data_IF_665404568239
#
_entry.id   IF_665404568239
#
_cell.length_a   1.000
_cell.length_b   1.000
_cell.length_c   1.000
_cell.angle_alpha   90.00
_cell.angle_beta   90.00
_cell.angle_gamma   90.00
#
_symmetry.space_group_name_H-M   'P 1'
#
loop_
_entity.id
_entity.type
_entity.pdbx_description
1 polymer ?
#
# COMPACT_ATOMS: atom_id res chain seq x y z
N UNK A 1 -23.98 5.54 -21.59
CA UNK A 1 -24.63 6.01 -20.45
C UNK A 1 -23.64 5.76 -19.40
N UNK A 2 -23.33 6.89 -18.44
CA UNK A 2 -21.93 6.93 -17.32
C UNK A 2 -22.83 6.87 -15.99
N UNK A 3 -22.51 5.56 -15.77
CA UNK A 3 -22.33 4.92 -13.79
C UNK A 3 -21.79 5.75 -13.25
N UNK A 4 -22.06 6.85 -12.06
CA UNK A 4 -21.20 7.41 -11.33
C UNK A 4 -21.67 6.37 -9.61
N UNK A 5 -20.20 6.02 -9.05
CA UNK A 5 -20.61 5.89 -7.80
C UNK A 5 -19.86 6.39 -6.31
N UNK A 6 -20.46 7.40 -6.12
CA UNK A 6 -19.93 8.15 -4.26
C UNK A 6 -19.48 7.32 -3.39
N UNK A 7 -18.27 6.49 -3.75
CA UNK A 7 -18.28 5.37 -2.80
C UNK A 7 -16.84 4.95 -2.83
N UNK A 8 -15.92 4.84 -1.56
CA UNK A 8 -14.81 4.01 -1.78
C UNK A 8 -14.61 3.08 -2.25
N UNK A 9 -13.45 2.13 -3.11
CA UNK A 9 -13.35 1.04 -4.24
C UNK A 9 -13.81 -0.05 -3.22
N UNK A 10 -12.83 -0.25 -1.63
CA UNK A 10 -12.61 -0.46 -0.64
C UNK A 10 -14.11 -0.71 -0.20
N UNK A 11 -15.58 -0.51 -0.05
CA UNK A 11 -17.08 -0.87 0.29
C UNK A 11 -17.37 -1.56 -0.71
N UNK A 12 -16.94 -1.76 -1.84
CA UNK A 12 -17.58 -2.64 -3.08
C UNK A 12 -17.08 -4.10 -2.42
N UNK A 13 -18.18 -5.29 -2.67
CA UNK A 13 -17.63 -6.72 -3.03
C UNK A 13 -16.88 -6.99 -4.31
N UNK A 14 -16.45 -8.21 -4.00
CA UNK A 14 -15.49 -9.00 -5.25
C UNK A 14 -16.65 -9.17 -6.36
N UNK A 15 -17.63 -9.45 -6.22
CA UNK A 15 -18.94 -9.29 -6.86
C UNK A 15 -19.23 -8.01 -8.17
N UNK A 16 -19.07 -6.57 -7.55
CA UNK A 16 -19.08 -5.62 -8.25
C UNK A 16 -18.16 -5.77 -9.31
N UNK A 17 -16.91 -5.98 -8.91
CA UNK A 17 -15.42 -6.19 -9.70
C UNK A 17 -15.69 -6.86 -10.97
N UNK A 18 -16.33 -7.88 -10.74
CA UNK A 18 -16.47 -9.40 -12.05
C UNK A 18 -17.36 -8.91 -12.72
N UNK A 19 -17.58 -8.10 -12.52
CA UNK A 19 -18.68 -7.36 -14.00
C UNK A 19 -18.10 -6.84 -14.78
N UNK A 20 -16.73 -6.30 -14.75
CA UNK A 20 -16.25 -5.62 -15.79
C UNK A 20 -15.50 -6.34 -16.74
N UNK A 21 -15.20 -5.83 -17.65
CA UNK A 21 -14.34 -6.72 -18.74
C UNK A 21 -12.71 -5.80 -18.62
N UNK A 22 -12.79 -4.95 -18.33
CA UNK A 22 -11.41 -4.10 -18.02
C UNK A 22 -11.60 -2.93 -17.26
N UNK A 23 -10.25 -2.71 -16.08
CA UNK A 23 -10.30 -2.13 -15.20
C UNK A 23 -9.42 -0.89 -15.09
N UNK A 24 -10.09 0.71 -15.09
CA UNK A 24 -8.89 1.68 -15.35
C UNK A 24 -8.34 2.42 -14.08
N UNK A 25 -7.60 2.66 -13.70
CA UNK A 25 -7.34 3.15 -12.54
C UNK A 25 -6.31 4.75 -12.74
N UNK A 26 -6.89 5.95 -12.08
CA UNK A 26 -6.07 7.05 -11.96
C UNK A 26 -6.44 7.40 -10.89
N UNK A 27 -5.84 6.37 -9.71
CA UNK A 27 -5.89 6.76 -8.51
C UNK A 27 -4.46 7.35 -7.60
N UNK A 28 -5.05 8.38 -6.51
CA UNK A 28 -4.09 8.99 -5.84
C UNK A 28 -3.03 8.26 -5.17
N UNK A 29 -3.13 7.12 -4.62
CA UNK A 29 -2.49 6.51 -3.07
C UNK A 29 -1.48 4.98 -3.63
N UNK A 30 -0.73 4.93 -3.29
CA UNK A 30 -0.42 3.83 -3.73
C UNK A 30 -0.83 2.69 -3.04
N UNK A 31 -1.91 2.98 -1.72
CA UNK A 31 -2.76 1.86 -0.84
C UNK A 31 -3.43 1.72 -1.70
N UNK A 32 -4.26 2.71 -2.17
CA UNK A 32 -5.79 1.93 -3.61
C UNK A 32 -4.80 0.80 -4.48
N UNK A 33 -3.77 1.52 -4.98
CA UNK A 33 -3.29 0.59 -6.27
C UNK A 33 -3.46 -0.41 -5.90
N UNK A 34 -3.01 -1.05 -4.60
CA UNK A 34 -1.97 -1.83 -4.12
C UNK A 34 -3.52 -2.40 -4.06
N UNK A 35 -4.32 -2.15 -3.40
CA UNK A 35 -5.92 -2.62 -2.90
C UNK A 35 -6.64 -3.09 -4.23
N UNK A 36 -6.65 -2.30 -5.14
CA UNK A 36 -7.07 -2.77 -6.49
C UNK A 36 -6.66 -3.81 -7.57
N UNK A 37 -5.15 -4.05 -7.21
CA UNK A 37 -4.67 -4.65 -8.08
C UNK A 37 -4.37 -6.06 -6.88
N UNK A 38 -4.64 -6.59 -6.22
CA UNK A 38 -5.06 -7.40 -5.40
C UNK A 38 -6.39 -8.04 -5.42
N UNK A 39 -7.57 -7.06 -5.21
CA UNK A 39 -8.51 -7.22 -5.61
C UNK A 39 -8.74 -7.61 -7.05
N UNK A 40 -8.03 -7.80 -7.85
CA UNK A 40 -8.19 -8.44 -9.39
C UNK A 40 -7.52 -9.06 -9.41
N UNK A 41 -6.31 -9.79 -8.73
CA UNK A 41 -5.86 -10.90 -8.31
C UNK A 41 -6.81 -12.26 -7.94
N UNK A 42 -7.71 -11.25 -6.89
CA UNK A 42 -8.46 -12.27 -6.28
C UNK A 42 -9.62 -12.94 -6.75
N UNK A 43 -10.11 -11.82 -7.61
CA UNK A 43 -11.13 -13.33 -8.81
C UNK A 43 -10.85 -14.01 -10.00
N UNK A 44 -8.97 -14.01 -9.80
CA UNK A 44 -8.05 -15.34 -10.53
C UNK A 44 -8.73 -16.58 -10.53
N UNK A 45 -9.48 -17.08 -11.25
CA UNK A 45 -9.22 -18.63 -11.17
C UNK A 45 -8.46 -19.73 -11.63
N UNK A 46 -8.13 -20.67 -11.34
CA UNK A 46 -6.94 -21.66 -10.69
C UNK A 46 -7.16 -22.82 -10.83
N UNK A 47 -7.22 -23.80 -12.21
CA UNK A 47 -7.79 -24.71 -12.17
C UNK A 47 -6.54 -25.89 -12.25
N UNK A 48 -6.44 -27.19 -11.80
CA UNK A 48 -5.01 -27.63 -11.21
C UNK A 48 -3.86 -26.77 -11.62
N UNK A 49 -3.96 -25.75 -11.01
CA UNK A 49 -2.42 -24.66 -11.31
C UNK A 49 -2.65 -24.27 -12.45
N UNK A 50 -3.40 -24.22 -13.42
CA UNK A 50 -3.42 -23.56 -14.86
C UNK A 50 -4.16 -22.14 -14.65
N UNK A 51 -3.76 -21.29 -14.79
CA UNK A 51 -4.99 -19.99 -14.89
C UNK A 51 -6.08 -19.96 -16.00
N UNK A 52 -6.88 -20.33 -15.16
CA UNK A 52 -8.25 -19.62 -16.62
C UNK A 52 -8.38 -18.05 -17.34
N UNK A 53 -7.76 -17.83 -18.36
CA UNK A 53 -7.96 -16.44 -18.74
C UNK A 53 -9.16 -16.04 -18.68
N UNK A 54 -10.29 -17.08 -18.73
CA UNK A 54 -11.33 -15.71 -18.84
C UNK A 54 -11.74 -15.08 -17.25
N UNK A 55 -11.09 -15.61 -16.70
CA UNK A 55 -10.79 -15.14 -14.69
C UNK A 55 -10.08 -13.64 -14.83
N UNK A 56 -9.86 -13.67 -15.92
CA UNK A 56 -8.48 -12.09 -16.25
C UNK A 56 -9.02 -10.93 -16.32
N UNK A 57 -9.17 -10.00 -15.37
CA UNK A 57 -9.87 -8.23 -15.88
C UNK A 57 -8.60 -8.10 -16.10
N UNK A 58 -8.36 -7.26 -17.02
CA UNK A 58 -7.01 -6.31 -17.81
C UNK A 58 -7.59 -4.97 -16.84
N UNK A 59 -6.31 -4.54 -16.37
CA UNK A 59 -6.23 -3.53 -15.70
C UNK A 59 -4.72 -2.58 -15.81
N UNK A 60 -5.53 -1.32 -16.69
CA UNK A 60 -5.08 -0.18 -16.93
C UNK A 60 -4.59 0.93 -15.74
N UNK A 61 -3.32 1.05 -14.94
CA UNK A 61 -3.01 2.41 -14.45
C UNK A 61 -2.06 3.39 -14.69
N UNK A 62 -2.59 4.20 -14.31
CA UNK A 62 -1.78 6.16 -14.60
C UNK A 62 -1.47 6.65 -13.67
N UNK A 63 -0.25 7.26 -12.97
CA UNK A 63 -0.08 7.78 -12.65
C UNK A 63 0.58 9.22 -12.81
N UNK A 64 0.44 10.38 -12.13
CA UNK A 64 0.95 11.47 -12.27
C UNK A 64 2.20 12.29 -11.27
N UNK A 65 2.74 13.31 -11.55
CA UNK A 65 3.44 13.51 -10.16
C UNK A 65 4.27 14.85 -11.49
N UNK A 66 3.80 16.26 -11.04
CA UNK A 66 3.83 17.59 -11.61
C UNK A 66 4.15 17.09 -13.16
N UNK A 67 5.38 17.10 -13.86
CA UNK A 67 5.49 17.05 -15.20
C UNK A 67 5.83 15.53 -15.25
N UNK A 68 6.07 14.58 -14.65
CA UNK A 68 6.43 13.61 -14.61
C UNK A 68 4.85 12.44 -14.54
N UNK A 69 5.07 11.52 -15.25
CA UNK A 69 4.13 10.27 -15.24
C UNK A 69 4.30 9.22 -16.05
N UNK A 70 3.25 7.61 -15.61
CA UNK A 70 3.66 6.80 -16.14
C UNK A 70 2.02 5.82 -16.09
N UNK A 71 2.22 5.22 -17.01
CA UNK A 71 1.28 4.30 -17.72
C UNK A 71 1.74 3.07 -17.57
N UNK A 72 0.41 2.20 -17.51
CA UNK A 72 0.72 0.65 -16.91
C UNK A 72 -0.22 -0.21 -17.42
N UNK A 73 -0.24 -1.49 -17.91
CA UNK A 73 -0.98 -2.57 -18.65
C UNK A 73 -0.40 -3.75 -17.61
N UNK A 74 -1.40 -4.36 -16.79
CA UNK A 74 -1.03 -5.41 -15.97
C UNK A 74 -2.63 -5.79 -16.20
N UNK A 75 -2.14 -7.18 -16.83
CA UNK A 75 -2.48 -8.58 -17.17
C UNK A 75 -2.18 -9.34 -15.80
N UNK A 76 -3.49 -9.42 -14.69
CA UNK A 76 -3.06 -9.94 -13.31
C UNK A 76 -3.14 -11.71 -13.65
N UNK A 77 -1.89 -12.36 -12.68
CA UNK A 77 -1.58 -13.59 -13.16
C UNK A 77 -0.73 -14.10 -13.94
N UNK A 78 -0.44 -13.29 -14.87
CA UNK A 78 0.49 -13.37 -16.45
C UNK A 78 1.62 -11.83 -16.25
N UNK A 79 1.49 -11.38 -16.25
CA UNK A 79 2.39 -10.27 -16.22
C UNK A 79 2.67 -9.16 -14.58
N UNK A 80 3.93 -8.60 -14.84
CA UNK A 80 4.20 -7.71 -13.50
C UNK A 80 2.93 -7.05 -12.89
N UNK A 81 2.99 -7.29 -11.46
CA UNK A 81 1.69 -6.55 -11.03
C UNK A 81 1.56 -5.50 -10.39
N UNK A 82 1.08 -4.42 -9.72
CA UNK A 82 1.38 -3.37 -8.89
C UNK A 82 2.18 -3.37 -7.82
N UNK A 83 2.45 -4.53 -7.19
CA UNK A 83 3.22 -5.21 -5.90
C UNK A 83 4.87 -5.63 -6.69
N UNK A 84 4.98 -6.20 -7.66
CA UNK A 84 5.98 -6.67 -8.60
C UNK A 84 7.42 -5.58 -8.51
N UNK A 85 6.64 -4.27 -8.78
CA UNK A 85 6.98 -3.08 -9.06
C UNK A 85 6.93 -1.74 -8.25
N UNK A 86 6.41 -2.11 -6.98
CA UNK A 86 6.31 -1.66 -6.16
C UNK A 86 7.86 -0.32 -5.49
N UNK A 87 8.84 -1.07 -5.65
CA UNK A 87 10.12 -0.66 -5.91
C UNK A 87 10.33 0.69 -6.61
N UNK A 88 9.64 0.63 -7.44
CA UNK A 88 9.66 1.85 -8.65
C UNK A 88 8.59 3.07 -7.97
N UNK A 89 8.35 2.81 -6.55
CA UNK A 89 7.57 4.39 -6.15
C UNK A 89 8.70 5.23 -5.33
N UNK A 90 8.91 6.67 -5.56
CA UNK A 90 9.61 7.15 -5.06
C UNK A 90 9.71 6.68 -3.07
N UNK A 91 10.60 6.51 -2.89
CA UNK A 91 10.82 6.84 -0.83
C UNK A 91 9.75 7.48 -0.30
N UNK A 92 8.68 7.06 0.73
CA UNK A 92 8.50 8.37 1.41
C UNK A 92 9.15 9.50 2.20
N UNK A 93 9.09 10.36 1.81
CA UNK A 93 10.03 11.70 2.85
C UNK A 93 9.38 11.24 3.65
N UNK A 94 9.97 10.73 5.05
CA UNK A 94 9.98 10.76 6.51
C UNK A 94 10.83 11.16 7.48
N UNK A 95 11.02 12.32 8.03
CA UNK A 95 11.95 13.17 8.63
C UNK A 95 11.80 12.12 10.08
N UNK A 96 13.19 12.05 10.40
CA UNK A 96 13.18 11.31 11.47
C UNK A 96 13.30 12.18 12.85
N UNK A 97 12.51 11.72 13.95
CA UNK A 97 11.25 12.41 14.84
C UNK A 97 12.56 12.94 15.82
N UNK A 98 13.83 12.61 16.40
CA UNK A 98 15.14 13.35 16.73
C UNK A 98 15.76 14.47 15.93
N UNK A 99 15.39 14.52 14.59
CA UNK A 99 15.78 15.59 13.48
C UNK A 99 14.54 16.52 13.88
N UNK A 100 13.57 16.68 14.10
CA UNK A 100 12.19 17.36 14.07
C UNK A 100 11.85 17.26 15.15
N UNK A 101 12.17 17.01 16.35
CA UNK A 101 12.16 17.46 17.84
C UNK A 101 13.75 18.03 18.19
N UNK A 102 14.79 18.19 17.87
CA UNK A 102 15.72 18.57 18.99
C UNK A 102 16.68 19.54 17.55
N UNK A 103 17.14 19.03 16.83
CA UNK A 103 17.78 19.57 15.41
C UNK A 103 17.33 19.49 14.06
N UNK A 104 16.22 20.58 13.90
CA UNK A 104 15.71 20.79 12.76
C UNK A 104 16.71 22.11 11.94
N UNK A 105 16.46 21.84 10.44
CA UNK A 105 17.57 21.89 9.43
C UNK A 105 17.11 22.55 8.03
N UNK A 106 15.47 22.18 8.00
CA UNK A 106 14.82 22.50 6.83
C UNK A 106 13.63 23.22 7.36
N UNK A 107 12.98 24.27 6.72
CA UNK A 107 11.91 24.96 6.71
C UNK A 107 10.65 23.45 7.35
N UNK A 108 10.62 22.63 6.35
CA UNK A 108 9.85 21.25 6.46
C UNK A 108 9.47 20.88 8.01
N UNK A 109 11.03 20.39 8.59
CA UNK A 109 11.05 20.05 9.73
C UNK A 109 10.50 21.01 11.08
N UNK A 110 10.67 22.37 10.78
CA UNK A 110 9.77 23.44 11.69
C UNK A 110 8.12 22.82 11.56
N UNK A 111 7.55 22.92 9.89
CA UNK A 111 6.07 22.55 10.05
C UNK A 111 6.02 21.38 10.72
N UNK A 112 6.71 20.24 10.36
CA UNK A 112 6.81 18.90 11.19
C UNK A 112 6.25 18.69 12.23
N UNK A 113 7.48 19.45 12.76
CA UNK A 113 7.14 19.74 14.42
C UNK A 113 5.70 20.05 14.92
N UNK A 114 5.49 21.24 14.34
CA UNK A 114 3.87 22.38 14.61
C UNK A 114 2.54 20.64 14.24
N UNK A 115 3.02 20.10 13.06
CA UNK A 115 1.85 19.10 13.09
C UNK A 115 1.95 17.76 13.81
N UNK A 116 2.97 17.20 14.19
CA UNK A 116 3.27 16.15 15.05
C UNK A 116 2.98 16.25 16.27
N UNK A 117 3.79 16.91 16.88
CA UNK A 117 4.20 17.46 18.20
C UNK A 117 3.45 18.61 19.06
N UNK A 118 3.56 19.89 18.45
CA UNK A 118 2.88 21.18 18.64
C UNK A 118 1.47 20.80 18.87
N UNK A 119 0.84 20.58 18.09
CA UNK A 119 -0.43 20.59 17.84
C UNK A 119 -1.44 19.56 18.55
N UNK A 120 -1.27 18.05 19.08
CA UNK A 120 -1.57 17.25 20.02
C UNK A 120 -1.43 17.89 21.27
N UNK A 121 -0.46 18.68 21.56
CA UNK A 121 0.01 19.26 22.66
C UNK A 121 -0.41 20.11 23.49
N UNK A 122 -1.15 21.16 22.89
CA UNK A 122 -1.47 22.79 22.83
C UNK A 122 -3.18 22.65 22.78
N UNK A 123 -3.66 21.19 21.84
CA UNK A 123 -5.07 21.44 21.32
C UNK A 123 -5.98 22.70 21.22
N UNK A 124 -4.94 23.63 20.04
CA UNK A 124 -5.81 24.57 19.85
C UNK A 124 -6.94 25.55 19.55
N UNK A 125 -7.51 23.86 18.89
CA UNK A 125 -8.94 24.66 18.36
C UNK A 125 -9.40 23.31 19.02
N UNK A 126 -9.37 22.74 20.53
CA UNK A 126 -10.13 21.89 21.41
C UNK A 126 -9.62 20.71 21.62
N UNK A 127 -10.34 19.65 22.83
CA UNK A 127 -9.83 18.48 22.60
C UNK A 127 -10.46 17.58 21.27
N UNK A 128 -9.08 16.79 20.87
CA UNK A 128 -9.24 15.77 19.92
C UNK A 128 -9.80 16.48 18.13
N UNK A 129 -9.56 17.55 18.52
CA UNK A 129 -9.27 18.33 17.00
C UNK A 129 -8.56 17.94 16.17
N UNK A 130 -8.74 16.84 14.97
CA UNK A 130 -7.57 16.69 14.07
C UNK A 130 -7.34 17.77 13.63
N UNK A 131 -6.09 18.05 12.82
CA UNK A 131 -5.80 18.95 12.07
C UNK A 131 -6.09 18.66 10.51
N UNK A 132 -7.44 19.55 10.07
CA UNK A 132 -7.60 19.64 8.83
C UNK A 132 -7.01 20.53 8.41
N UNK A 133 -6.18 20.02 6.86
CA UNK A 133 -5.90 20.57 5.94
C UNK A 133 -6.19 21.57 5.39
N UNK A 134 -8.02 21.78 4.77
CA UNK A 134 -8.57 22.65 4.04
C UNK A 134 -8.64 23.82 5.11
N UNK A 135 -8.99 23.63 6.45
CA UNK A 135 -9.05 24.73 7.14
C UNK A 135 -7.69 26.10 7.32
N UNK A 136 -8.51 27.28 6.55
CA UNK A 136 -7.53 27.80 6.97
C UNK A 136 -7.10 28.57 8.05
N UNK A 137 -7.95 28.20 9.57
CA UNK A 137 -7.49 28.73 10.45
C UNK A 137 -6.29 27.56 10.89
N UNK A 138 -6.58 26.70 10.97
CA UNK A 138 -5.44 25.54 11.00
C UNK A 138 -4.29 25.28 10.24
N UNK A 139 -4.71 25.84 9.19
CA UNK A 139 -3.23 26.07 8.46
C UNK A 139 -2.00 27.08 9.13
N UNK A 140 -3.11 28.81 8.83
CA UNK A 140 -2.66 29.76 9.81
C UNK A 140 -1.97 29.28 10.89
N UNK A 141 -2.29 28.76 11.97
CA UNK A 141 -1.73 28.41 13.80
C UNK A 141 -0.69 27.71 13.21
N UNK A 142 -0.56 26.60 12.00
CA UNK A 142 0.70 26.38 12.21
C UNK A 142 1.59 26.61 11.70
N UNK A 143 1.24 27.67 10.41
CA UNK A 143 2.29 28.34 9.91
C UNK A 143 2.85 29.13 11.10
N UNK A 144 2.53 30.30 11.59
CA UNK A 144 2.40 31.28 12.80
C UNK A 144 3.60 30.19 13.29
N UNK A 145 3.19 28.84 14.03
CA UNK A 145 3.89 28.41 15.02
C UNK A 145 5.32 28.13 14.69
N UNK A 146 5.43 27.32 13.48
CA UNK A 146 6.32 27.24 12.39
C UNK A 146 7.02 28.18 12.31
N UNK A 147 6.64 29.19 12.09
CA UNK A 147 7.70 30.42 11.82
C UNK A 147 8.26 30.95 13.47
N UNK A 148 7.93 30.90 14.43
CA UNK A 148 8.31 31.10 15.87
C UNK A 148 9.73 29.80 16.11
N UNK A 149 9.10 28.78 15.58
CA UNK A 149 10.20 27.88 15.55
C UNK A 149 11.13 27.76 14.72
N UNK A 150 11.15 28.42 13.29
CA UNK A 150 11.94 28.44 12.09
C UNK A 150 12.91 29.64 13.09
N UNK A 151 12.37 30.86 13.80
CA UNK A 151 13.30 31.71 14.20
C UNK A 151 13.93 31.00 15.30
N UNK A 152 13.42 30.34 16.32
CA UNK A 152 14.69 29.76 17.44
C UNK A 152 15.60 29.30 16.79
N UNK A 153 15.55 28.71 15.61
CA UNK A 153 16.65 27.91 14.96
C UNK A 153 17.46 28.51 14.07
N UNK A 154 16.79 29.95 13.83
CA UNK A 154 17.36 30.56 12.54
C UNK A 154 17.47 30.14 11.21
N UNK A 155 15.82 29.28 10.94
CA UNK A 155 15.70 28.71 9.92
C UNK A 155 15.37 29.51 8.64
N UNK A 156 15.72 29.88 7.78
CA UNK A 156 14.90 30.76 6.40
C UNK A 156 13.72 29.58 6.21
N UNK A 157 12.49 30.20 5.20
CA UNK A 157 12.07 30.03 4.27
C UNK A 157 10.64 28.90 4.58
N UNK A 158 10.43 29.53 5.95
CA UNK A 158 8.83 29.49 6.24
C UNK A 158 7.74 30.02 5.47
N UNK A 159 6.85 29.18 4.66
CA UNK A 159 5.47 30.33 4.00
C UNK A 159 4.70 29.85 4.37
N UNK A 160 3.76 30.39 3.90
CA UNK A 160 2.23 29.94 3.84
C UNK A 160 2.03 28.65 2.64
N UNK A 161 2.66 28.82 1.64
CA UNK A 161 1.96 27.61 1.05
C UNK A 161 2.99 26.67 0.66
N UNK A 162 4.29 27.08 1.89
CA UNK A 162 5.29 25.50 2.05
C UNK A 162 4.69 24.77 3.25
N UNK A 163 3.71 25.16 4.35
CA UNK A 163 3.14 24.82 5.51
C UNK A 163 1.87 23.88 4.75
N UNK A 164 0.65 24.63 3.90
CA UNK A 164 0.36 24.03 2.78
C UNK A 164 1.06 22.73 2.64
N UNK A 165 1.43 23.20 1.97
CA UNK A 165 2.21 21.88 1.23
C UNK A 165 2.61 20.70 1.79
N UNK A 166 3.34 20.90 2.82
CA UNK A 166 3.61 20.28 3.70
C UNK A 166 2.71 19.21 4.79
N UNK A 167 1.69 20.21 5.45
CA UNK A 167 0.43 19.29 6.33
C UNK A 167 -0.49 18.18 5.16
N UNK A 168 -0.75 19.16 3.64
CA UNK A 168 -1.60 18.18 3.12
C UNK A 168 -0.94 17.25 2.04
N UNK A 169 0.38 17.18 2.34
CA UNK A 169 1.53 16.34 1.29
C UNK A 169 1.31 16.53 -0.10
N UNK A 170 0.80 17.93 -0.64
CA UNK A 170 0.31 18.05 -1.90
C UNK A 170 0.79 17.85 -2.98
N UNK A 171 0.84 16.91 -4.05
CA UNK A 171 1.68 16.23 -5.04
C UNK A 171 1.47 17.32 -5.97
N UNK A 172 2.48 18.19 -7.07
CA UNK A 172 2.37 19.20 -7.73
C UNK A 172 1.38 18.37 -9.03
N UNK A 173 0.40 18.92 -9.66
CA UNK A 173 -0.40 18.40 -10.90
C UNK A 173 -0.78 19.65 -11.84
N UNK A 174 -0.30 19.18 -13.23
CA UNK A 174 -0.45 20.06 -14.12
C UNK A 174 -1.58 18.93 -15.13
N UNK A 175 -2.24 19.61 -16.25
CA UNK A 175 -3.41 19.04 -16.80
C UNK A 175 -2.58 18.33 -17.93
N UNK A 176 -1.78 19.06 -18.52
CA UNK A 176 -1.09 18.47 -19.48
C UNK A 176 -0.50 17.10 -19.12
N UNK A 177 0.10 16.71 -18.49
CA UNK A 177 0.53 15.53 -17.76
C UNK A 177 -0.63 14.42 -17.57
N UNK A 178 -1.63 15.30 -17.04
CA UNK A 178 -2.61 14.07 -16.63
C UNK A 178 -3.25 13.77 -18.32
N UNK A 179 -3.73 14.57 -19.26
CA UNK A 179 -3.88 14.55 -20.24
C UNK A 179 -2.62 13.45 -21.11
N UNK A 180 -1.51 13.36 -21.20
CA UNK A 180 -0.82 12.46 -21.47
C UNK A 180 -1.23 10.88 -21.33
N UNK A 181 -1.28 10.79 -19.94
CA UNK A 181 -1.46 9.80 -19.58
C UNK A 181 -2.78 9.35 -19.35
N UNK A 182 -3.64 9.99 -19.50
CA UNK A 182 -4.92 9.53 -19.56
C UNK A 182 -5.45 8.80 -21.21
N UNK A 183 -4.59 9.69 -21.78
CA UNK A 183 -4.69 9.25 -23.44
C UNK A 183 -3.42 8.02 -23.34
N UNK A 184 -3.25 7.97 -22.96
CA UNK A 184 -1.75 6.18 -22.66
C UNK A 184 -2.83 5.17 -22.62
N UNK A 185 -3.40 5.77 -21.39
CA UNK A 185 -4.52 4.83 -20.59
C UNK A 185 -5.44 4.20 -21.66
N UNK A 186 -6.41 5.26 -21.97
CA UNK A 186 -7.52 5.04 -23.08
C UNK A 186 -7.36 4.35 -23.83
N UNK A 187 -5.96 4.65 -24.65
CA UNK A 187 -5.57 3.99 -26.12
C UNK A 187 -5.52 2.43 -25.63
N UNK A 188 -4.39 2.02 -24.65
CA UNK A 188 -4.33 0.56 -23.98
C UNK A 188 -5.67 0.09 -23.81
N UNK A 189 -6.70 0.61 -23.08
CA UNK A 189 -7.83 -0.07 -23.10
C UNK A 189 -8.76 -0.34 -24.32
N UNK A 190 -8.61 0.71 -25.84
CA UNK A 190 -8.84 0.24 -27.14
C UNK A 190 -8.19 -1.01 -27.74
N UNK A 191 -6.82 -0.91 -27.64
CA UNK A 191 -6.70 -2.15 -27.76
C UNK A 191 -6.07 -3.74 -27.52
N UNK A 192 -6.79 -3.65 -26.17
CA UNK A 192 -7.82 -4.58 -25.36
C UNK A 192 -8.53 -5.58 -25.27
N UNK A 193 -9.46 -4.25 -26.03
CA UNK A 193 -10.84 -4.33 -25.66
C UNK A 193 -11.31 -4.56 -27.44
N UNK A 194 -10.67 -4.43 -28.53
CA UNK A 194 -10.68 -4.60 -29.57
C UNK A 194 -9.74 -5.26 -30.32
N UNK A 195 -8.69 -5.77 -29.80
CA UNK A 195 -7.71 -6.75 -30.08
C UNK A 195 -7.76 -5.90 -31.26
N UNK A 196 -7.51 -4.43 -31.65
CA UNK A 196 -6.57 -3.77 -32.79
C UNK A 196 -5.38 -4.01 -32.87
N UNK A 197 -4.28 -3.93 -31.88
CA UNK A 197 -3.09 -4.01 -32.01
C UNK A 197 -2.80 -4.31 -30.42
N UNK A 198 -1.49 -4.91 -30.64
CA UNK A 198 -0.88 -5.33 -29.20
C UNK A 198 -0.73 -4.10 -28.49
N UNK A 199 -0.75 -4.72 -27.03
CA UNK A 199 -1.13 -3.95 -25.75
C UNK A 199 0.13 -3.50 -25.31
N UNK A 200 0.47 -2.24 -24.84
CA UNK A 200 1.79 -1.90 -24.00
C UNK A 200 2.27 -3.20 -23.51
N UNK A 201 3.19 -3.69 -23.77
CA UNK A 201 4.38 -4.73 -22.61
C UNK A 201 4.73 -4.04 -21.41
N UNK A 202 3.59 -4.39 -20.54
CA UNK A 202 3.39 -3.75 -19.12
C UNK A 202 3.83 -2.14 -18.48
N UNK A 203 4.57 -1.55 -19.05
CA UNK A 203 5.28 0.07 -18.41
C UNK A 203 5.71 0.93 -19.74
N UNK A 204 5.08 2.00 -19.05
CA UNK A 204 5.68 3.25 -20.13
C UNK A 204 6.02 4.95 -18.89
N UNK A 205 7.28 4.98 -18.96
CA UNK A 205 7.36 6.59 -18.56
C UNK A 205 7.10 7.69 -19.00
N UNK A 206 6.71 8.60 -18.08
CA UNK A 206 6.90 9.95 -19.04
C UNK A 206 7.05 11.09 -18.12
N UNK A 207 8.37 12.05 -19.14
CA UNK A 207 8.70 12.91 -18.26
C UNK A 207 8.71 14.08 -19.17
N UNK A 208 8.53 15.83 -19.05
CA UNK A 208 8.63 16.67 -19.80
C UNK A 208 9.57 17.80 -19.34
N UNK A 209 10.26 17.20 -18.08
CA UNK A 209 11.40 18.61 -17.57
C UNK A 209 12.61 19.21 -18.48
N UNK A 210 12.82 18.32 -19.36
CA UNK A 210 13.49 18.58 -20.41
C UNK A 210 13.72 18.17 -21.87
N UNK A 211 12.83 18.51 -22.36
CA UNK A 211 12.39 17.90 -23.60
C UNK A 211 11.04 16.88 -23.33
N UNK A 212 10.79 16.28 -24.28
CA UNK A 212 9.50 15.00 -24.17
C UNK A 212 10.37 13.93 -24.17
N UNK A 213 10.39 13.01 -23.53
CA UNK A 213 10.89 12.17 -23.24
C UNK A 213 10.06 10.80 -22.88
N UNK A 214 10.02 9.56 -23.23
CA UNK A 214 9.23 8.31 -23.06
C UNK A 214 10.42 7.08 -22.83
N UNK A 215 10.12 6.36 -22.10
CA UNK A 215 10.61 4.87 -22.26
C UNK A 215 9.32 3.77 -21.55
N UNK A 216 9.30 3.11 -22.86
CA UNK A 216 8.70 1.85 -22.67
C UNK A 216 9.55 1.10 -22.14
N UNK A 217 9.10 0.08 -21.50
CA UNK A 217 9.49 -1.20 -21.18
C UNK A 217 8.88 -2.27 -20.15
N UNK A 218 9.50 -3.72 -20.57
CA UNK A 218 8.97 -4.68 -19.55
C UNK A 218 9.24 -4.87 -18.21
N UNK A 219 8.56 -4.69 -17.45
CA UNK A 219 8.83 -4.83 -15.87
C UNK A 219 8.51 -6.28 -15.68
N UNK A 220 9.97 -6.82 -14.82
CA UNK A 220 10.11 -8.39 -14.76
C UNK A 220 8.71 -8.63 -13.64
N UNK A 221 8.15 -10.25 -13.74
CA UNK A 221 6.67 -10.43 -13.54
C UNK A 221 7.60 -11.11 -11.43
N UNK A 222 7.93 -10.84 -10.52
CA UNK A 222 8.88 -11.71 -9.28
C UNK A 222 7.87 -12.81 -9.17
N UNK A 223 9.17 -14.01 -8.77
CA UNK A 223 8.57 -15.12 -8.86
C UNK A 223 7.90 -15.31 -7.70
N UNK A 224 8.72 -14.43 -6.46
CA UNK A 224 7.99 -14.49 -5.02
C UNK A 224 7.23 -13.46 -4.80
N UNK A 225 6.18 -12.99 -5.62
CA UNK A 225 5.72 -11.56 -5.32
C UNK A 225 4.66 -11.69 -4.40
N UNK A 226 4.17 -11.15 -3.43
CA UNK A 226 3.62 -11.09 -2.08
C UNK A 226 2.05 -11.30 -2.73
N UNK A 227 1.68 -10.88 -3.78
CA UNK A 227 0.12 -10.14 -4.67
C UNK A 227 0.12 -11.50 -5.55
N UNK A 228 1.02 -11.60 -6.56
CA UNK A 228 0.43 -12.72 -7.66
C UNK A 228 0.89 -13.90 -7.75
N UNK A 229 1.68 -14.22 -6.81
CA UNK A 229 2.69 -15.09 -7.08
C UNK A 229 1.80 -16.63 -6.55
N UNK A 230 1.59 -17.63 -6.81
CA UNK A 230 0.87 -18.87 -6.02
C UNK A 230 1.89 -19.55 -5.08
N UNK A 231 3.12 -19.29 -5.27
CA UNK A 231 3.87 -19.66 -4.17
C UNK A 231 3.86 -18.99 -2.93
N UNK A 232 3.23 -20.15 -1.76
CA UNK A 232 3.29 -20.06 -0.30
C UNK A 232 4.77 -19.03 0.18
N UNK A 233 4.73 -17.95 0.88
CA UNK A 233 5.97 -17.08 1.46
C UNK A 233 6.56 -17.93 2.38
N UNK A 234 7.63 -17.91 2.59
CA UNK A 234 8.63 -17.98 3.58
C UNK A 234 8.51 -17.67 4.93
N UNK A 235 8.27 -17.72 6.31
CA UNK A 235 8.17 -17.16 7.47
C UNK A 235 9.52 -18.01 7.80
N UNK A 236 10.45 -16.97 8.38
CA UNK A 236 11.39 -18.04 8.99
C UNK A 236 11.42 -17.47 10.61
N UNK A 237 11.62 -18.45 11.57
CA UNK A 237 11.22 -18.26 13.24
C UNK A 237 12.10 -19.03 13.73
N UNK A 238 12.16 -18.93 14.88
CA UNK A 238 12.57 -20.20 15.84
C UNK A 238 11.69 -20.70 16.54
N UNK A 239 11.53 -22.27 16.64
CA UNK A 239 10.30 -22.96 17.53
C UNK A 239 9.83 -22.06 19.25
N UNK A 240 10.81 -21.59 19.51
CA UNK A 240 10.86 -20.90 21.12
C UNK A 240 10.28 -19.14 20.77
N UNK A 241 10.20 -18.77 19.09
CA UNK A 241 9.64 -17.33 19.06
C UNK A 241 7.83 -17.53 19.40
N UNK A 242 7.13 -16.61 20.40
CA UNK A 242 5.83 -16.66 20.16
C UNK A 242 5.00 -15.66 18.80
N UNK A 243 3.91 -16.96 19.20
CA UNK A 243 2.75 -16.14 17.83
C UNK A 243 2.52 -14.70 17.89
N UNK A 244 2.73 -13.88 18.69
CA UNK A 244 3.63 -12.43 18.57
C UNK A 244 4.48 -12.02 17.63
N UNK A 245 5.38 -12.22 17.73
CA UNK A 245 6.64 -11.80 16.82
C UNK A 245 6.38 -11.81 15.25
N UNK A 246 5.60 -13.36 15.10
CA UNK A 246 4.99 -13.13 13.91
C UNK A 246 4.29 -11.98 13.57
N UNK A 247 2.63 -11.76 14.52
CA UNK A 247 2.14 -10.91 14.71
C UNK A 247 2.48 -9.30 14.19
N UNK A 248 3.46 -8.75 15.28
CA UNK A 248 4.29 -7.88 15.40
C UNK A 248 5.45 -7.83 13.45
N UNK A 249 5.92 -9.21 13.65
CA UNK A 249 6.50 -8.81 12.04
C UNK A 249 5.68 -8.35 10.82
N UNK A 250 4.64 -9.00 10.55
CA UNK A 250 3.31 -8.58 9.74
C UNK A 250 3.35 -7.73 9.40
N UNK A 251 3.16 -6.68 11.07
CA UNK A 251 2.69 -5.12 10.49
C UNK A 251 3.44 -4.00 10.43
N UNK A 252 4.86 -4.51 11.06
CA UNK A 252 6.09 -3.94 10.99
C UNK A 252 6.91 -3.72 9.74
N UNK A 253 6.68 -5.45 8.98
CA UNK A 253 7.49 -5.89 7.39
C UNK A 253 7.26 -4.60 6.79
N UNK A 254 7.89 -3.69 6.02
CA UNK A 254 7.62 -2.92 4.84
C UNK A 254 7.08 -4.13 3.72
N UNK A 255 7.48 -5.13 3.52
CA UNK A 255 6.96 -6.03 2.77
C UNK A 255 5.57 -5.97 3.03
N UNK A 256 4.35 -6.39 3.48
CA UNK A 256 3.42 -7.02 4.04
C UNK A 256 2.79 -5.69 5.11
N UNK A 257 3.19 -5.15 5.69
CA UNK A 257 2.82 -3.53 6.26
C UNK A 257 1.24 -3.33 6.43
N UNK A 258 0.59 -5.02 6.88
CA UNK A 258 -0.57 -5.62 7.49
C UNK A 258 -1.10 -4.44 9.14
N UNK A 259 -2.56 -4.13 9.14
CA UNK A 259 -2.72 -3.45 9.71
C UNK A 259 -3.27 -4.17 10.96
N UNK A 260 -4.36 -5.62 10.77
CA UNK A 260 -4.82 -6.31 11.98
C UNK A 260 -4.72 -7.67 11.38
N UNK A 261 -3.56 -8.29 11.28
CA UNK A 261 -3.40 -9.44 10.38
C UNK A 261 -4.35 -10.31 11.68
N UNK A 262 -5.48 -11.37 10.63
CA UNK A 262 -6.01 -12.78 11.29
C UNK A 262 -5.17 -13.48 10.32
N UNK A 263 -4.39 -14.66 11.84
CA UNK A 263 -3.43 -15.82 11.80
C UNK A 263 -4.48 -17.00 12.05
N UNK A 264 -4.83 -17.90 10.83
CA UNK A 264 -5.41 -19.09 10.98
C UNK A 264 -4.05 -20.21 10.48
N UNK A 265 -4.42 -21.12 10.50
CA UNK A 265 -3.73 -22.49 10.22
C UNK A 265 -4.76 -23.84 10.43
N UNK A 266 -3.98 -25.15 9.55
CA UNK A 266 -4.68 -26.77 9.80
C UNK A 266 -3.98 -27.40 10.64
N UNK A 267 -4.46 -27.93 11.78
CA UNK A 267 -4.01 -28.35 12.77
C UNK A 267 -4.80 -29.57 12.60
N UNK A 268 -4.89 -31.56 12.38
CA UNK A 268 -5.28 -32.40 12.98
C UNK A 268 -6.17 -32.39 11.90
N UNK A 269 -6.71 -31.87 10.02
CA UNK A 269 -7.75 -31.40 9.42
C UNK A 269 -8.16 -30.60 9.73
N UNK A 270 -8.64 -29.88 10.86
CA UNK A 270 -9.41 -29.02 11.28
C UNK A 270 -8.83 -27.24 11.07
N UNK A 271 -9.68 -26.51 10.69
CA UNK A 271 -9.16 -24.96 10.72
C UNK A 271 -8.86 -24.51 12.12
N UNK A 272 -7.93 -23.95 12.68
CA UNK A 272 -7.50 -23.53 13.47
C UNK A 272 -7.00 -21.60 13.85
N UNK A 273 -7.99 -21.04 14.61
CA UNK A 273 -7.92 -19.55 14.19
C UNK A 273 -6.20 -19.14 15.20
N UNK A 274 -5.31 -18.81 15.50
CA UNK A 274 -4.49 -18.47 15.99
C UNK A 274 -4.40 -17.20 16.38
N UNK A 275 -5.10 -16.25 16.13
CA UNK A 275 -5.05 -14.77 16.60
C UNK A 275 -6.10 -14.23 15.14
N UNK A 276 -6.51 -13.48 16.32
CA UNK A 276 -7.77 -12.58 15.24
C UNK A 276 -8.17 -11.40 15.79
N UNK A 277 -8.15 -10.22 15.32
CA UNK A 277 -8.00 -9.26 16.38
C UNK A 277 -9.52 -8.31 15.36
N UNK A 278 -9.84 -8.76 14.01
CA UNK A 278 -11.34 -7.70 13.54
C UNK A 278 -12.37 -8.23 14.51
N UNK A 279 -12.66 -9.61 15.05
CA UNK A 279 -13.97 -10.17 15.39
C UNK A 279 -13.81 -10.08 17.02
N UNK A 280 -14.77 -9.59 17.64
CA UNK A 280 -14.21 -9.27 19.53
C UNK A 280 -13.82 -10.50 20.19
N UNK A 281 -15.46 -11.45 19.20
CA UNK A 281 -15.47 -12.67 20.41
C UNK A 281 -14.51 -13.17 20.15
N UNK A 282 -13.37 -13.18 18.49
CA UNK A 282 -12.96 -14.30 18.80
C UNK A 282 -11.58 -13.92 19.57
N UNK A 283 -11.23 -12.54 19.52
CA UNK A 283 -10.13 -11.77 20.05
C UNK A 283 -9.62 -11.96 21.21
N UNK A 284 -10.77 -11.90 22.02
CA UNK A 284 -10.79 -12.48 23.56
C UNK A 284 -10.12 -14.03 23.73
N UNK A 285 -10.71 -14.78 22.99
CA UNK A 285 -10.61 -16.15 22.89
C UNK A 285 -9.26 -16.33 22.86
N UNK A 286 -8.65 -15.94 21.32
CA UNK A 286 -7.24 -16.07 21.22
C UNK A 286 -5.90 -15.32 21.08
N UNK A 287 -6.45 -13.94 22.11
CA UNK A 287 -5.15 -13.11 22.47
C UNK A 287 -4.39 -13.92 23.43
N UNK A 288 -4.91 -14.98 24.59
CA UNK A 288 -3.92 -15.59 25.35
C UNK A 288 -3.02 -16.35 24.50
N UNK A 289 -3.16 -16.80 23.12
CA UNK A 289 -2.19 -17.74 22.23
C UNK A 289 -1.23 -16.61 21.56
N UNK A 290 -1.19 -15.16 21.90
CA UNK A 290 -0.22 -14.31 21.43
C UNK A 290 1.09 -14.52 22.39
N UNK A 291 0.74 -15.24 23.82
CA UNK A 291 2.22 -15.35 24.72
C UNK A 291 2.43 -16.68 24.51
N UNK A 292 1.77 -17.82 23.79
CA UNK A 292 2.10 -18.81 23.30
C UNK A 292 3.30 -19.19 22.44
N UNK A 293 4.37 -20.13 22.74
CA UNK A 293 5.65 -20.10 21.64
C UNK A 293 4.49 -20.90 20.66
N UNK A 294 5.03 -20.89 18.95
CA UNK A 294 4.65 -21.74 17.96
C UNK A 294 4.95 -23.09 18.72
N UNK A 295 5.88 -23.61 18.94
CA UNK A 295 5.79 -25.18 19.64
C UNK A 295 4.72 -25.85 20.51
N UNK A 296 4.21 -24.31 21.41
CA UNK A 296 3.08 -24.83 22.33
C UNK A 296 1.85 -24.78 21.67
N UNK A 297 1.37 -24.05 20.77
CA UNK A 297 0.75 -23.91 19.40
C UNK A 297 0.02 -25.39 18.56
N UNK A 298 1.42 -25.79 18.67
CA UNK A 298 0.90 -27.51 18.01
C UNK A 298 1.47 -27.07 16.44
N UNK A 299 2.34 -25.78 16.26
CA UNK A 299 3.20 -25.50 15.21
C UNK A 299 4.22 -26.36 14.75
N UNK A 300 4.36 -26.83 13.19
CA UNK A 300 5.60 -27.80 12.91
C UNK A 300 6.34 -27.21 11.69
N UNK A 301 7.67 -27.37 11.60
CA UNK A 301 8.29 -26.73 10.47
C UNK A 301 7.69 -27.37 9.31
N UNK A 302 7.42 -26.79 8.02
CA UNK A 302 6.82 -26.88 6.71
C UNK A 302 5.57 -26.22 6.98
N UNK A 303 4.59 -26.18 8.05
CA UNK A 303 3.61 -25.92 8.20
C UNK A 303 3.28 -24.51 7.51
N UNK A 304 1.88 -24.84 7.12
CA UNK A 304 1.34 -23.28 6.44
C UNK A 304 0.69 -22.75 7.13
N UNK A 305 0.54 -20.75 7.37
CA UNK A 305 -0.23 -20.49 8.16
C UNK A 305 -1.30 -19.54 7.23
N UNK A 306 -2.70 -19.03 6.80
CA UNK A 306 -2.96 -18.12 6.05
C UNK A 306 -3.65 -17.23 6.96
N UNK A 307 -3.06 -15.77 6.67
CA UNK A 307 -2.94 -14.84 6.86
C UNK A 307 -3.98 -13.66 6.06
N UNK A 308 -5.00 -13.36 6.83
CA UNK A 308 -6.20 -12.06 6.18
C UNK A 308 -5.85 -10.83 7.10
N UNK A 309 -5.82 -9.94 6.46
CA UNK A 309 -6.00 -8.63 6.27
C UNK A 309 -6.58 -7.84 6.00
N UNK A 310 -7.18 -6.54 6.47
CA UNK A 310 -8.13 -5.44 5.65
C UNK A 310 -7.22 -4.86 4.62
N UNK A 311 -5.72 -5.00 4.50
CA UNK A 311 -5.06 -4.34 3.59
C UNK A 311 -5.25 -5.23 2.36
N UNK A 312 -5.42 -6.40 2.27
CA UNK A 312 -5.29 -7.80 1.51
C UNK A 312 -7.10 -8.10 0.86
N UNK A 313 -7.77 -8.38 0.07
CA UNK A 313 -9.18 -9.03 0.30
C UNK A 313 -8.92 -10.14 0.06
N UNK A 314 -7.86 -10.95 -0.38
CA UNK A 314 -7.06 -12.47 0.03
C UNK A 314 -6.67 -12.64 1.44
N UNK A 315 -6.56 -14.30 1.64
CA UNK A 315 -5.36 -14.67 2.61
C UNK A 315 -4.05 -14.90 2.08
N UNK A 316 -3.08 -14.85 2.52
CA UNK A 316 -1.77 -15.16 2.15
C UNK A 316 -1.47 -16.20 3.01
N UNK A 317 -1.00 -17.02 2.10
CA UNK A 317 -0.56 -18.34 2.75
C UNK A 317 1.18 -18.22 2.59
N UNK A 318 1.36 -18.64 3.90
CA UNK A 318 3.26 -18.50 4.69
C UNK A 318 3.13 -19.54 4.62
N UNK A 319 4.59 -20.23 4.55
CA UNK A 319 5.29 -21.63 5.20
C UNK A 319 5.99 -21.31 5.80
N UNK A 320 5.84 -22.21 7.52
CA UNK A 320 6.80 -21.85 7.96
C UNK A 320 7.90 -22.78 8.23
N UNK A 321 9.42 -21.92 8.21
CA UNK A 321 10.72 -22.67 8.20
C UNK A 321 11.01 -22.15 9.80
N UNK A 322 11.08 -23.50 10.52
CA UNK A 322 11.38 -23.06 12.22
C UNK A 322 12.65 -23.94 12.32
N UNK A 323 13.43 -22.95 12.71
CA UNK A 323 14.70 -22.97 12.42
C UNK A 323 14.94 -23.91 14.70
N UNK A 324 15.59 -24.81 14.36
CA UNK A 324 15.88 -25.60 16.01
C UNK A 324 16.87 -24.90 16.32
N UNK A 325 17.77 -24.58 17.41
CA UNK A 325 18.68 -23.59 18.34
C UNK A 325 19.36 -25.08 17.84
N UNK A 326 20.02 -25.71 16.58
CA UNK A 326 21.36 -26.43 16.37
C UNK A 326 21.77 -26.35 15.12
N UNK A 327 22.09 -25.19 15.14
CA UNK A 327 23.73 -25.27 14.23
C UNK A 327 24.31 -23.81 14.42
N UNK A 328 25.96 -24.46 15.21
CA UNK A 328 26.68 -23.47 15.30
C UNK A 328 27.93 -23.56 14.42
#
# INVERSE_FOLDING_TARGET
>A
MIATHFTKIQDFPDSFYQQFHVVVCGLDSIVARRWMNRMLISLLNYEDGILDQASVIPMVDGGTEGFKGNARVIFPGMSACIECTLDFYPPQINFPLCTIAHTPRLPEHCIEYVRLLLWPKQEPFGANVVIDGDDPQHIKWIYEKSLDRANEFNILGVTYRLTQGVVKRIIPAVASTNAVIAAACATEVLKITTSCCMPLNNYVNFTDTDGVYTYPFEAEKKEDCLACSLIPQTLTFSEDSKLRDIYDYLIESAAYQMKSPGITTVIDGKSKTLYMKSVKSIEVKTRDNLKKTLKELGLTNGQEIYVADQTTPTSITFKLNLTSHMEK
#
